data_IF_598063458187
#
_entry.id   IF_598063458187
#
_cell.length_a   1.000
_cell.length_b   1.000
_cell.length_c   1.000
_cell.angle_alpha   90.00
_cell.angle_beta   90.00
_cell.angle_gamma   90.00
#
_symmetry.space_group_name_H-M   'P 1'
#
loop_
_entity.id
_entity.type
_entity.pdbx_description
1 polymer ?
#
# COMPACT_ATOMS: atom_id res chain seq x y z
N UNK A 1 16.11 -4.57 15.76
CA UNK A 1 15.32 -5.15 15.18
C UNK A 1 14.19 -3.97 14.76
N UNK A 2 13.59 -4.23 13.63
CA UNK A 2 12.50 -2.89 13.10
C UNK A 2 11.42 -3.38 13.57
N UNK A 3 9.94 -2.93 13.86
CA UNK A 3 8.69 -3.51 13.97
C UNK A 3 7.84 -2.65 13.12
N UNK A 4 6.73 -3.76 12.17
CA UNK A 4 6.26 -2.73 11.42
C UNK A 4 5.28 -1.73 12.26
N UNK A 5 4.80 -2.70 13.22
CA UNK A 5 4.06 -1.64 14.01
C UNK A 5 4.34 -0.51 15.26
N UNK A 6 5.42 -0.46 15.06
CA UNK A 6 6.06 0.61 16.18
C UNK A 6 6.19 1.97 15.62
N UNK A 7 5.90 2.74 16.14
CA UNK A 7 5.77 4.61 15.71
C UNK A 7 4.79 4.74 14.54
N UNK A 8 3.53 3.88 14.67
CA UNK A 8 2.25 4.80 13.94
C UNK A 8 1.74 6.13 14.49
N UNK A 9 1.88 7.30 13.65
CA UNK A 9 0.68 8.16 14.25
C UNK A 9 -0.55 8.06 14.06
N UNK A 10 -0.97 8.87 15.19
CA UNK A 10 -2.20 8.51 15.57
C UNK A 10 -3.43 9.46 14.12
N UNK A 11 -2.70 10.48 13.39
CA UNK A 11 -3.16 10.79 12.15
C UNK A 11 -2.17 11.43 11.08
N UNK A 12 -1.98 11.58 9.45
CA UNK A 12 -1.70 11.85 9.16
C UNK A 12 -2.14 12.65 7.92
N UNK A 13 -1.92 13.57 7.66
CA UNK A 13 -2.38 14.22 6.00
C UNK A 13 -2.13 13.97 4.78
N UNK A 14 -1.12 12.54 4.50
CA UNK A 14 -0.60 11.93 3.46
C UNK A 14 0.08 10.65 3.64
N UNK A 15 -0.35 9.57 3.63
CA UNK A 15 -0.02 8.53 3.55
C UNK A 15 1.92 8.13 3.82
N UNK A 16 2.41 7.52 5.28
CA UNK A 16 3.42 7.48 5.68
C UNK A 16 4.18 6.42 4.33
N UNK A 17 4.93 6.93 3.12
CA UNK A 17 5.99 5.68 2.92
C UNK A 17 7.23 5.56 3.40
N UNK A 18 7.70 4.35 3.82
CA UNK A 18 8.75 4.15 4.43
C UNK A 18 9.62 2.92 3.65
N UNK A 19 10.93 3.20 3.08
CA UNK A 19 11.78 2.01 2.12
C UNK A 19 12.69 1.17 3.80
N UNK A 20 11.85 -0.01 3.62
CA UNK A 20 12.34 -1.08 4.51
C UNK A 20 13.70 -1.70 4.01
N UNK A 21 13.86 -1.99 2.41
CA UNK A 21 14.73 -2.62 1.97
C UNK A 21 14.82 -2.32 0.59
N UNK A 22 15.53 -2.03 0.08
CA UNK A 22 15.68 -1.82 -1.70
C UNK A 22 17.27 -2.97 -2.17
N UNK A 23 16.91 -3.69 -3.19
CA UNK A 23 17.85 -4.49 -3.00
C UNK A 23 17.55 -5.17 -4.63
N UNK A 24 18.39 -4.56 -5.56
CA UNK A 24 18.32 -5.27 -7.34
C UNK A 24 16.87 -4.46 -7.76
N UNK A 25 16.30 -5.47 -8.36
CA UNK A 25 14.70 -5.16 -8.46
C UNK A 25 14.12 -5.22 -7.37
N UNK A 26 13.85 -5.47 -5.88
CA UNK A 26 13.45 -5.98 -5.12
C UNK A 26 13.35 -4.71 -4.31
N UNK A 27 11.93 -4.20 -3.76
CA UNK A 27 11.53 -2.63 -3.05
C UNK A 27 10.43 -3.44 -1.84
N UNK A 28 11.09 -3.30 -0.51
CA UNK A 28 9.78 -3.61 0.36
C UNK A 28 9.85 -2.22 1.15
N UNK A 29 8.42 -1.62 1.14
CA UNK A 29 8.53 -0.24 1.75
C UNK A 29 6.93 -0.50 2.71
N UNK A 30 7.03 0.04 4.02
CA UNK A 30 5.91 -0.17 4.53
C UNK A 30 4.67 1.21 4.37
N UNK A 31 3.90 1.15 4.36
CA UNK A 31 2.65 2.27 3.82
C UNK A 31 2.27 2.68 5.58
N UNK A 32 1.93 3.39 6.19
CA UNK A 32 0.53 3.78 6.50
C UNK A 32 0.00 4.65 6.69
N UNK A 33 -1.46 4.64 6.20
CA UNK A 33 -2.62 5.23 5.86
C UNK A 33 -3.42 5.43 7.28
N UNK A 34 -4.13 6.37 7.45
CA UNK A 34 -4.87 6.55 8.26
C UNK A 34 -6.44 7.36 7.65
N UNK A 35 -6.42 6.68 6.34
CA UNK A 35 -7.88 6.79 5.99
C UNK A 35 -7.83 7.91 4.53
N UNK A 36 -6.59 8.15 3.78
CA UNK A 36 -6.45 8.88 2.79
C UNK A 36 -6.73 7.61 1.61
N UNK A 37 -7.09 7.77 0.62
CA UNK A 37 -7.38 7.75 -0.95
C UNK A 37 -6.45 8.47 -2.04
N UNK A 38 -6.43 8.08 -3.18
CA UNK A 38 -5.82 8.45 -4.42
C UNK A 38 -6.62 9.42 -4.84
N UNK A 39 -5.80 10.31 -5.19
CA UNK A 39 -6.65 11.65 -5.68
C UNK A 39 -7.75 11.38 -6.65
N UNK A 40 -9.07 12.15 -6.97
CA UNK A 40 -9.57 12.28 -8.36
C UNK A 40 -9.25 11.91 -9.35
N UNK A 41 -9.36 10.63 -10.30
CA UNK A 41 -8.81 11.09 -11.53
C UNK A 41 -6.77 10.33 -11.91
N UNK A 42 -6.64 10.06 -10.36
CA UNK A 42 -5.32 9.48 -10.67
C UNK A 42 -5.18 8.02 -10.56
N UNK A 43 -4.45 7.39 -11.40
CA UNK A 43 -4.55 6.22 -11.38
C UNK A 43 -2.54 5.38 -11.28
N UNK A 44 -2.45 4.74 -10.53
CA UNK A 44 -1.00 4.05 -10.81
C UNK A 44 -1.20 3.32 -11.41
N UNK A 45 0.35 4.12 -12.79
CA UNK A 45 0.61 2.83 -13.82
C UNK A 45 2.00 2.70 -13.72
N UNK A 46 3.09 1.48 -13.36
CA UNK A 46 4.45 1.07 -12.67
C UNK A 46 4.72 0.15 -13.63
N UNK A 47 5.83 0.30 -14.16
CA UNK A 47 6.64 -0.89 -14.85
C UNK A 47 7.12 -1.92 -14.13
N UNK A 48 6.77 -1.60 -12.33
CA UNK A 48 7.21 -2.91 -11.63
C UNK A 48 5.86 -3.57 -11.34
N UNK A 49 5.76 -5.01 -11.09
CA UNK A 49 4.95 -6.03 -10.40
C UNK A 49 4.67 -5.45 -8.57
N UNK A 50 3.67 -4.89 -8.58
CA UNK A 50 3.67 -5.25 -6.97
C UNK A 50 2.57 -5.83 -6.36
N UNK A 51 3.09 -6.63 -5.23
CA UNK A 51 2.44 -7.37 -4.19
C UNK A 51 2.41 -6.56 -3.39
N UNK A 52 0.96 -6.01 -2.61
CA UNK A 52 0.69 -5.68 -1.49
C UNK A 52 -0.20 -5.91 -0.20
N UNK A 53 0.05 -6.18 0.53
CA UNK A 53 -1.23 -6.70 1.86
C UNK A 53 -1.37 -6.04 2.88
N UNK A 54 -2.40 -6.19 3.17
CA UNK A 54 -3.22 -4.88 4.50
C UNK A 54 -2.61 -5.62 6.32
N UNK A 55 -1.47 -5.42 6.60
CA UNK A 55 -1.05 -5.98 8.43
C UNK A 55 -2.30 -5.65 9.22
N UNK A 56 -2.92 -4.26 8.97
CA UNK A 56 -3.60 -3.92 9.86
C UNK A 56 -4.62 -2.98 9.49
N UNK A 57 -5.97 -2.97 9.65
CA UNK A 57 -6.77 -2.26 9.33
C UNK A 57 -7.45 -2.63 7.82
N UNK A 58 -7.79 -1.85 6.66
CA UNK A 58 -8.75 -2.21 6.03
C UNK A 58 -7.88 -1.26 4.21
N UNK A 59 -7.78 -2.28 3.29
CA UNK A 59 -7.67 -0.99 1.82
C UNK A 59 -8.90 -1.61 0.96
N UNK A 60 -8.87 -0.68 -0.54
CA UNK A 60 -9.59 -1.07 -1.00
C UNK A 60 -8.49 -0.42 -2.33
N UNK A 61 -8.40 -1.56 -3.19
CA UNK A 61 -7.75 -1.37 -4.50
C UNK A 61 -8.88 -1.24 -6.01
N UNK A 62 -8.92 -0.20 -6.81
CA UNK A 62 -9.83 -0.33 -7.74
C UNK A 62 -9.16 -0.22 -8.93
N UNK A 63 -9.41 -0.80 -10.51
CA UNK A 63 -8.94 -0.84 -10.94
C UNK A 63 -9.55 -0.08 -12.48
N UNK A 64 -8.66 0.13 -13.13
CA UNK A 64 -9.75 1.00 -14.22
C UNK A 64 -10.62 0.65 -15.23
N UNK A 65 -10.98 -0.60 -14.94
CA UNK A 65 -12.41 -1.60 -15.64
C UNK A 65 -13.43 -1.47 -14.83
N UNK A 66 -13.29 -0.75 -13.63
CA UNK A 66 -14.07 -0.37 -12.43
C UNK A 66 -14.59 -1.33 -11.25
N UNK A 67 -13.16 -2.66 -11.70
CA UNK A 67 -13.34 -4.07 -10.63
C UNK A 67 -12.84 -3.32 -9.62
N UNK A 68 -13.10 -3.61 -7.95
CA UNK A 68 -12.71 -3.29 -7.07
C UNK A 68 -12.59 -4.64 -5.87
N UNK A 69 -11.12 -4.53 -5.04
CA UNK A 69 -10.86 -5.45 -4.03
C UNK A 69 -10.52 -4.61 -3.11
N UNK A 70 -11.35 -5.37 -1.71
CA UNK A 70 -11.31 -4.96 -0.50
C UNK A 70 -10.36 -6.35 -0.23
N UNK A 71 -9.27 -5.12 1.16
CA UNK A 71 -8.66 -6.29 1.95
C UNK A 71 -8.86 -5.82 3.18
N UNK A 72 -8.64 -7.05 3.67
CA UNK A 72 -8.62 -6.75 5.28
C UNK A 72 -7.20 -7.73 5.70
N UNK A 73 -7.13 -7.32 7.52
CA UNK A 73 -5.84 -8.29 7.92
C UNK A 73 -5.32 -9.79 7.30
N UNK A 74 -4.17 -9.76 6.46
CA UNK A 74 -3.41 -10.94 5.96
C UNK A 74 -3.76 -11.30 4.72
N UNK A 75 -5.07 -10.37 3.85
CA UNK A 75 -5.28 -10.69 2.30
C UNK A 75 -3.96 -10.15 2.00
N UNK A 76 -3.58 -10.17 0.83
CA UNK A 76 -2.58 -9.61 -0.02
C UNK A 76 -2.96 -9.70 -1.52
N UNK A 77 -2.47 -8.64 -2.85
CA UNK A 77 -2.93 -8.42 -3.70
C UNK A 77 -1.79 -8.63 -4.77
N UNK A 78 -1.37 -9.18 -5.63
CA UNK A 78 -0.78 -9.11 -6.65
C UNK A 78 -1.17 -8.17 -7.92
N UNK A 79 -0.65 -6.78 -7.86
CA UNK A 79 -1.04 -5.71 -9.01
C UNK A 79 0.13 -6.03 -10.18
N UNK A 80 -0.12 -6.32 -11.28
CA UNK A 80 1.18 -6.80 -12.70
C UNK A 80 1.47 -5.96 -12.97
N UNK A 81 2.60 -5.21 -13.57
CA UNK A 81 2.60 -3.92 -14.19
C UNK A 81 2.34 -4.04 -15.60
#
# INVERSE_FOLDING_TARGET
MQNLFADIPESLQEEQILPLLASGSVRIERIVSTGQSSPPGFWYDQQEHEWVTVLQGRGVVEYEDGRTVALKPGDHLHIPA
#
